data_IF_880414550512
#
_entry.id   IF_880414550512
#
_cell.length_a   1.000
_cell.length_b   1.000
_cell.length_c   1.000
_cell.angle_alpha   90.00
_cell.angle_beta   90.00
_cell.angle_gamma   90.00
#
_symmetry.space_group_name_H-M   'P 1'
#
loop_
_entity.id
_entity.type
_entity.pdbx_description
1 polymer ?
#
# COMPACT_ATOMS: atom_id res chain seq x y z
N UNK A 1 50.83 11.49 -36.57
CA UNK A 1 49.59 11.66 -35.33
C UNK A 1 48.51 10.24 -35.30
N UNK A 2 48.89 9.44 -33.52
CA UNK A 2 48.03 7.84 -34.00
C UNK A 2 47.10 8.60 -32.41
N UNK A 3 45.77 8.73 -32.95
CA UNK A 3 44.81 9.09 -32.17
C UNK A 3 43.95 7.94 -31.36
N UNK A 4 43.99 8.42 -29.70
CA UNK A 4 43.58 7.22 -28.84
C UNK A 4 42.19 7.93 -28.80
N UNK A 5 41.10 6.99 -29.24
CA UNK A 5 40.15 6.85 -28.85
C UNK A 5 39.53 6.50 -27.43
N UNK A 6 39.49 7.52 -26.53
CA UNK A 6 39.35 7.27 -25.23
C UNK A 6 37.55 6.40 -25.18
N UNK A 7 37.17 5.66 -25.07
CA UNK A 7 35.32 5.39 -24.52
C UNK A 7 35.59 5.45 -23.45
N UNK A 8 34.47 6.56 -22.68
CA UNK A 8 33.78 6.88 -21.19
C UNK A 8 33.24 5.39 -21.22
N UNK A 9 33.54 4.50 -20.39
CA UNK A 9 32.29 3.56 -19.82
C UNK A 9 31.21 4.20 -18.67
N UNK A 10 29.84 4.71 -19.27
CA UNK A 10 28.65 5.46 -18.39
C UNK A 10 28.71 4.06 -17.55
N UNK A 11 28.81 4.14 -16.57
CA UNK A 11 28.75 3.21 -15.14
C UNK A 11 27.29 4.15 -14.78
N UNK A 12 25.78 3.77 -14.91
CA UNK A 12 24.45 4.20 -14.81
C UNK A 12 24.49 3.35 -13.76
N UNK A 13 24.12 4.19 -12.05
CA UNK A 13 23.23 3.20 -11.19
C UNK A 13 22.19 2.69 -11.82
N UNK A 14 22.48 1.21 -11.33
CA UNK A 14 21.22 0.18 -11.14
C UNK A 14 20.21 0.13 -9.84
N UNK A 15 19.63 1.21 -9.88
CA UNK A 15 18.56 1.25 -9.06
C UNK A 15 17.81 0.31 -9.17
N UNK A 16 18.45 -0.72 -7.97
CA UNK A 16 17.42 -1.82 -7.38
C UNK A 16 16.04 -1.63 -6.57
N UNK A 17 15.01 -1.37 -7.02
CA UNK A 17 13.61 -1.31 -6.90
C UNK A 17 13.37 -2.93 -6.27
N UNK A 18 13.02 -3.27 -5.18
CA UNK A 18 12.34 -4.52 -4.70
C UNK A 18 11.22 -5.19 -5.90
N UNK A 19 11.68 -5.86 -6.84
CA UNK A 19 10.72 -6.12 -7.68
C UNK A 19 9.58 -7.60 -7.31
N UNK A 20 8.33 -7.28 -7.68
CA UNK A 20 7.21 -7.93 -6.94
C UNK A 20 7.14 -9.46 -7.71
N UNK A 21 7.63 -10.15 -6.78
CA UNK A 21 7.58 -11.56 -7.26
C UNK A 21 6.17 -12.19 -7.86
N UNK A 22 7.00 -13.06 -9.12
CA UNK A 22 5.88 -13.81 -9.93
C UNK A 22 4.87 -14.86 -8.88
N UNK A 23 3.43 -14.80 -8.91
CA UNK A 23 3.01 -15.48 -8.61
C UNK A 23 2.22 -16.79 -9.78
N UNK A 24 2.31 -18.09 -9.10
CA UNK A 24 1.76 -19.10 -9.94
C UNK A 24 0.20 -18.87 -10.04
N UNK A 25 0.41 -19.19 -11.20
CA UNK A 25 -1.06 -19.12 -11.17
C UNK A 25 -1.36 -20.47 -11.37
N UNK A 26 -3.31 -20.24 -10.75
CA UNK A 26 -3.58 -21.74 -10.79
C UNK A 26 -5.03 -21.84 -10.08
N UNK A 27 -5.29 -22.88 -10.37
CA UNK A 27 -6.93 -23.20 -9.87
C UNK A 27 -7.35 -23.44 -8.05
N UNK A 28 -8.05 -23.22 -7.67
CA UNK A 28 -8.57 -23.58 -6.37
C UNK A 28 -10.31 -23.73 -6.17
N UNK A 29 -10.45 -24.97 -4.78
CA UNK A 29 -11.53 -25.17 -4.37
C UNK A 29 -11.82 -25.07 -3.39
N UNK A 30 -13.13 -23.93 -2.69
CA UNK A 30 -12.86 -23.33 -1.46
C UNK A 30 -13.80 -24.76 -0.48
N UNK A 31 -13.85 -24.38 0.56
CA UNK A 31 -14.77 -24.87 1.34
C UNK A 31 -15.66 -25.77 1.21
N UNK A 32 -17.27 -24.98 0.22
CA UNK A 32 -18.23 -25.12 -0.12
C UNK A 32 -18.36 -26.12 -1.46
N UNK A 33 -17.10 -26.50 -1.66
CA UNK A 33 -16.39 -27.11 -2.87
C UNK A 33 -17.19 -26.30 -4.71
N UNK A 34 -16.98 -25.19 -4.68
CA UNK A 34 -16.90 -24.15 -5.09
C UNK A 34 -15.24 -24.65 -6.14
N UNK A 35 -14.86 -24.64 -7.57
CA UNK A 35 -13.95 -24.24 -8.07
C UNK A 35 -13.83 -23.02 -8.68
N UNK A 36 -12.54 -22.56 -8.78
CA UNK A 36 -12.41 -21.03 -9.21
C UNK A 36 -10.96 -21.34 -10.08
N UNK A 37 -11.09 -20.75 -10.98
CA UNK A 37 -9.90 -21.30 -11.85
C UNK A 37 -9.22 -20.04 -12.35
N UNK A 38 -8.37 -19.48 -12.54
CA UNK A 38 -7.50 -18.38 -12.53
C UNK A 38 -7.83 -18.25 -14.63
N UNK A 39 -8.46 -17.63 -14.60
CA UNK A 39 -9.06 -16.78 -15.99
C UNK A 39 -7.87 -16.80 -17.29
N UNK A 40 -7.02 -16.28 -17.05
CA UNK A 40 -5.83 -16.84 -18.00
C UNK A 40 -5.27 -18.37 -18.66
N UNK A 41 -5.50 -19.10 -17.50
CA UNK A 41 -5.10 -20.72 -17.82
C UNK A 41 -6.29 -21.29 -18.94
N UNK A 42 -5.67 -21.88 -19.76
CA UNK A 42 -6.95 -23.00 -20.66
C UNK A 42 -7.60 -24.11 -19.80
N UNK A 43 -8.76 -24.23 -20.07
CA UNK A 43 -10.05 -25.12 -19.61
C UNK A 43 -9.54 -26.50 -20.50
N UNK A 44 -9.37 -27.29 -19.72
CA UNK A 44 -9.59 -29.10 -20.02
C UNK A 44 -11.19 -29.76 -19.25
N UNK A 45 -11.49 -30.12 -19.80
CA UNK A 45 -12.43 -31.38 -19.95
C UNK A 45 -11.97 -32.37 -19.80
N UNK A 46 -12.28 -33.74 -18.55
CA UNK A 46 -11.66 -34.86 -18.70
C UNK A 46 -13.05 -35.94 -18.21
N UNK A 47 -13.21 -36.65 -19.18
CA UNK A 47 -14.74 -37.92 -18.33
C UNK A 47 -14.21 -39.11 -18.08
N UNK A 48 -14.65 -39.40 -17.14
CA UNK A 48 -14.36 -40.68 -15.80
C UNK A 48 -15.86 -41.32 -15.64
N UNK A 49 -15.75 -42.66 -15.76
CA UNK A 49 -16.77 -43.52 -15.44
C UNK A 49 -16.58 -44.23 -13.80
N UNK A 50 -15.58 -43.74 -12.90
CA UNK A 50 -15.68 -43.45 -11.57
C UNK A 50 -14.43 -42.34 -10.75
N UNK A 51 -14.44 -42.16 -10.04
CA UNK A 51 -14.10 -41.59 -9.07
C UNK A 51 -12.39 -41.94 -8.84
N UNK A 52 -12.08 -43.40 -9.45
CA UNK A 52 -10.90 -44.14 -9.22
C UNK A 52 -10.48 -44.11 -10.26
N UNK A 53 -10.69 -44.23 -11.43
CA UNK A 53 -10.07 -44.17 -12.86
C UNK A 53 -9.30 -42.90 -13.14
N UNK A 54 -8.14 -42.94 -13.85
CA UNK A 54 -7.62 -42.09 -15.46
C UNK A 54 -8.52 -41.47 -15.94
N UNK A 55 -9.22 -40.22 -15.55
CA UNK A 55 -10.44 -39.57 -16.54
C UNK A 55 -9.41 -39.33 -17.91
N UNK A 56 -10.12 -39.45 -19.57
CA UNK A 56 -9.67 -38.76 -20.34
C UNK A 56 -10.14 -37.83 -20.77
N UNK A 57 -9.34 -36.84 -21.29
CA UNK A 57 -9.64 -35.74 -22.03
C UNK A 57 -10.33 -35.28 -23.66
N UNK A 58 -11.64 -34.72 -22.48
CA UNK A 58 -12.38 -34.62 -24.06
C UNK A 58 -11.64 -33.98 -25.06
N UNK A 59 -11.93 -33.91 -26.75
CA UNK A 59 -10.44 -33.08 -27.12
C UNK A 59 -12.04 -31.82 -28.04
N UNK A 60 -11.60 -31.07 -27.98
CA UNK A 60 -12.30 -29.94 -29.03
C UNK A 60 -11.73 -30.04 -30.24
N UNK A 61 -12.53 -29.81 -31.23
CA UNK A 61 -12.28 -29.77 -32.76
C UNK A 61 -12.73 -28.03 -32.77
N UNK A 62 -11.42 -27.42 -33.42
CA UNK A 62 -10.09 -27.42 -33.52
C UNK A 62 -9.78 -27.38 -31.95
N UNK A 63 -8.25 -27.57 -32.08
CA UNK A 63 -7.00 -27.96 -31.09
C UNK A 63 -6.57 -26.75 -30.27
N UNK A 64 -7.62 -25.64 -30.65
CA UNK A 64 -7.40 -24.11 -29.92
C UNK A 64 -7.46 -24.89 -28.54
N UNK A 65 -7.20 -24.29 -27.92
CA UNK A 65 -6.81 -24.19 -26.57
C UNK A 65 -8.15 -23.35 -25.52
N UNK A 66 -9.07 -23.82 -24.73
CA UNK A 66 -10.37 -23.45 -25.10
C UNK A 66 -9.96 -22.46 -23.63
N UNK A 67 -10.52 -21.28 -23.12
CA UNK A 67 -10.47 -19.93 -22.52
C UNK A 67 -12.22 -19.96 -21.44
N UNK A 68 -12.12 -19.52 -20.45
CA UNK A 68 -12.79 -19.69 -19.85
C UNK A 68 -12.84 -17.36 -19.88
N UNK A 69 -13.60 -16.87 -21.16
CA UNK A 69 -13.21 -15.16 -21.66
C UNK A 69 -13.92 -14.33 -20.39
N UNK A 70 -12.92 -14.04 -19.35
CA UNK A 70 -13.61 -12.99 -18.67
C UNK A 70 -13.47 -13.10 -17.53
N UNK A 71 -14.20 -12.54 -16.78
CA UNK A 71 -13.94 -12.84 -14.80
C UNK A 71 -15.16 -12.61 -14.79
N UNK A 72 -16.28 -14.33 -14.17
CA UNK A 72 -17.37 -14.45 -13.43
C UNK A 72 -17.51 -16.01 -13.85
N UNK A 73 -18.99 -16.12 -13.57
CA UNK A 73 -19.23 -17.24 -13.10
C UNK A 73 -19.69 -18.30 -14.59
N UNK A 74 -18.90 -19.16 -14.93
CA UNK A 74 -19.51 -20.03 -16.33
C UNK A 74 -20.55 -20.45 -16.25
N UNK A 75 -20.69 -22.16 -16.52
CA UNK A 75 -22.05 -22.51 -16.68
C UNK A 75 -21.96 -23.26 -17.38
N UNK A 76 -21.64 -25.08 -17.26
CA UNK A 76 -21.97 -25.98 -18.12
C UNK A 76 -23.25 -26.88 -17.61
N UNK A 77 -24.44 -26.34 -18.92
CA UNK A 77 -25.70 -27.01 -18.34
C UNK A 77 -26.19 -28.68 -19.11
N UNK A 78 -26.83 -29.53 -18.39
CA UNK A 78 -27.05 -31.11 -18.93
C UNK A 78 -28.29 -30.74 -18.93
N UNK A 79 -29.18 -31.21 -20.06
CA UNK A 79 -30.68 -31.15 -20.05
C UNK A 79 -30.81 -32.68 -20.09
N UNK A 80 -31.47 -33.27 -19.24
CA UNK A 80 -31.90 -34.59 -19.10
C UNK A 80 -33.13 -34.48 -20.07
N UNK A 81 -33.82 -35.03 -21.03
CA UNK A 81 -35.17 -35.06 -21.67
C UNK A 81 -36.00 -35.85 -21.53
N UNK A 82 -35.54 -37.03 -20.87
CA UNK A 82 -36.85 -37.82 -20.25
C UNK A 82 -37.19 -37.62 -19.19
N UNK A 83 -36.50 -36.83 -18.12
CA UNK A 83 -36.78 -36.76 -16.84
C UNK A 83 -37.09 -35.06 -16.62
N UNK A 84 -36.41 -34.18 -17.76
CA UNK A 84 -37.13 -33.08 -17.68
C UNK A 84 -35.95 -32.25 -16.31
N UNK A 85 -35.13 -33.09 -16.14
CA UNK A 85 -34.19 -32.33 -15.30
C UNK A 85 -32.79 -31.76 -16.11
N UNK A 86 -32.34 -30.62 -15.54
CA UNK A 86 -31.30 -29.84 -15.77
C UNK A 86 -30.41 -29.60 -14.63
N UNK A 87 -29.33 -30.12 -14.85
CA UNK A 87 -27.94 -30.11 -14.05
C UNK A 87 -26.84 -28.99 -14.39
N UNK A 88 -26.65 -28.05 -13.38
CA UNK A 88 -25.52 -27.07 -13.74
C UNK A 88 -24.16 -27.42 -12.98
N UNK A 89 -23.45 -27.60 -13.76
CA UNK A 89 -21.55 -27.45 -13.14
C UNK A 89 -21.80 -25.79 -13.72
N UNK A 90 -20.83 -25.18 -12.21
CA UNK A 90 -20.54 -24.02 -12.24
C UNK A 90 -19.14 -23.93 -12.39
N UNK A 91 -18.41 -23.01 -12.48
CA UNK A 91 -16.80 -22.54 -12.66
C UNK A 91 -16.92 -20.99 -12.65
N UNK A 92 -15.97 -20.59 -11.19
CA UNK A 92 -15.65 -19.08 -10.88
C UNK A 92 -14.65 -19.01 -11.50
N UNK A 93 -14.26 -18.55 -12.72
CA UNK A 93 -13.29 -17.72 -13.41
C UNK A 93 -12.82 -16.38 -12.46
N UNK A 94 -11.72 -16.30 -12.12
CA UNK A 94 -11.07 -14.94 -11.75
C UNK A 94 -9.58 -14.57 -12.19
N UNK A 95 -9.87 -13.54 -13.12
CA UNK A 95 -8.77 -12.86 -13.48
C UNK A 95 -8.27 -11.57 -13.09
N UNK A 96 -9.22 -10.94 -12.00
CA UNK A 96 -8.69 -9.65 -11.04
C UNK A 96 -8.21 -10.01 -10.06
N UNK A 97 -6.81 -8.94 -9.77
CA UNK A 97 -6.80 -8.77 -8.62
C UNK A 97 -7.22 -8.43 -7.64
N UNK A 98 -6.57 -8.63 -5.92
CA UNK A 98 -7.46 -7.88 -5.22
C UNK A 98 -7.57 -6.24 -4.96
N UNK A 99 -8.09 -5.77 -4.06
CA UNK A 99 -8.34 -4.18 -3.72
C UNK A 99 -7.56 -4.33 -2.21
N UNK A 100 -6.50 -3.42 -2.02
CA UNK A 100 -5.90 -3.50 -0.89
C UNK A 100 -6.09 -1.89 -0.61
N UNK A 101 -6.52 -1.73 0.84
CA UNK A 101 -6.44 -0.63 1.33
C UNK A 101 -5.23 -0.18 2.51
N UNK A 102 -4.53 1.31 2.86
CA UNK A 102 -4.01 1.26 4.24
C UNK A 102 -5.26 2.20 4.83
N UNK A 103 -4.60 2.31 6.20
CA UNK A 103 -5.41 3.28 7.22
C UNK A 103 -3.92 3.57 7.94
N UNK A 104 -4.20 4.76 8.22
CA UNK A 104 -3.17 5.62 9.09
C UNK A 104 -4.07 6.45 10.36
N UNK A 105 -3.88 5.41 11.24
CA UNK A 105 -4.31 6.01 12.80
C UNK A 105 -3.41 6.34 13.76
N UNK A 106 -3.82 7.13 14.93
CA UNK A 106 -3.92 7.16 16.04
C UNK A 106 -2.94 8.38 16.63
N UNK A 107 -2.19 8.99 14.93
CA UNK A 107 -1.33 10.09 15.06
C UNK A 107 -2.12 11.58 14.71
N UNK A 108 -1.77 12.17 15.41
CA UNK A 108 -2.10 14.00 14.60
C UNK A 108 -1.00 13.97 13.49
N UNK A 109 -1.68 14.35 12.76
CA UNK A 109 -1.27 14.65 11.28
C UNK A 109 -1.41 15.84 10.75
N UNK A 110 -0.46 16.00 9.73
CA UNK A 110 -0.43 18.04 8.89
C UNK A 110 -0.02 17.40 7.67
N UNK A 111 -0.71 17.82 6.53
CA UNK A 111 -0.74 17.97 5.28
C UNK A 111 -0.24 18.82 4.51
N UNK A 112 1.43 18.92 4.15
CA UNK A 112 1.88 19.90 3.54
C UNK A 112 1.69 19.98 2.30
N UNK A 113 1.75 20.76 1.59
CA UNK A 113 1.53 20.96 0.14
C UNK A 113 2.20 19.40 -0.58
N UNK A 114 3.48 19.22 -0.50
CA UNK A 114 4.14 18.16 -1.25
C UNK A 114 4.06 16.67 -0.13
N UNK A 115 3.75 16.72 1.25
CA UNK A 115 3.80 15.52 2.26
C UNK A 115 3.13 15.24 3.13
N UNK A 116 3.11 14.47 3.71
CA UNK A 116 2.14 14.11 5.06
C UNK A 116 2.64 14.04 6.04
N UNK A 117 2.67 14.61 7.56
CA UNK A 117 3.50 14.49 8.12
C UNK A 117 2.75 14.14 9.86
N UNK A 118 3.17 12.68 10.38
CA UNK A 118 2.76 12.09 11.49
C UNK A 118 3.02 12.19 13.09
N UNK A 119 2.42 12.46 13.70
CA UNK A 119 3.29 12.71 14.93
C UNK A 119 3.46 11.56 15.83
N UNK A 120 3.92 11.04 17.34
CA UNK A 120 3.71 9.94 17.76
C UNK A 120 2.70 9.35 17.80
N UNK A 121 2.90 7.51 17.77
CA UNK A 121 1.77 6.96 18.02
C UNK A 121 1.38 6.64 16.62
N UNK A 122 1.64 7.02 15.53
CA UNK A 122 1.21 6.26 13.77
C UNK A 122 1.15 4.29 14.28
N UNK A 123 -0.14 4.49 13.51
CA UNK A 123 -0.34 2.93 13.29
C UNK A 123 -0.55 3.13 11.74
N UNK A 124 0.05 1.78 10.75
CA UNK A 124 -0.83 1.66 9.79
C UNK A 124 -1.27 0.32 9.15
N UNK A 125 -2.32 0.19 9.17
CA UNK A 125 -3.13 -1.18 9.27
C UNK A 125 -3.23 -1.12 7.52
N UNK A 126 -3.23 -2.87 6.96
CA UNK A 126 -3.78 -2.69 5.63
C UNK A 126 -5.35 -3.91 5.62
N UNK A 127 -5.87 -3.49 4.75
CA UNK A 127 -6.77 -4.33 4.09
C UNK A 127 -7.37 -4.29 2.66
N UNK A 128 -7.78 -5.99 2.68
CA UNK A 128 -7.68 -6.06 1.58
C UNK A 128 -8.99 -6.77 1.10
N UNK A 129 -9.62 -6.52 -0.07
CA UNK A 129 -10.98 -7.02 -0.66
C UNK A 129 -10.61 -8.23 -2.09
N UNK A 130 -11.32 -9.46 -2.14
CA UNK A 130 -11.39 -10.01 -3.60
C UNK A 130 -12.86 -10.17 -3.65
N UNK A 131 -13.36 -10.20 -4.39
CA UNK A 131 -14.82 -10.59 -4.88
C UNK A 131 -15.28 -12.02 -5.40
N UNK A 132 -13.88 -12.78 -5.66
CA UNK A 132 -14.30 -14.28 -6.60
C UNK A 132 -13.51 -15.26 -5.62
N UNK A 133 -12.11 -15.58 -5.90
CA UNK A 133 -11.34 -16.68 -5.28
C UNK A 133 -10.70 -16.12 -3.69
N UNK A 134 -11.23 -14.91 -3.60
CA UNK A 134 -10.73 -14.39 -2.29
C UNK A 134 -9.14 -13.74 -2.11
N UNK A 135 -8.64 -13.51 -1.11
CA UNK A 135 -7.24 -12.75 -0.83
C UNK A 135 -6.48 -14.07 -0.32
N UNK A 136 -5.34 -14.45 -0.79
CA UNK A 136 -4.31 -15.21 -0.20
C UNK A 136 -3.85 -14.98 0.56
N UNK A 137 -2.70 -14.03 0.13
CA UNK A 137 -1.88 -12.86 0.99
C UNK A 137 -2.15 -11.45 0.95
N UNK A 138 -1.89 -10.53 1.55
CA UNK A 138 -0.94 -9.19 1.50
C UNK A 138 0.30 -9.21 2.03
N UNK A 139 1.11 -8.46 0.95
CA UNK A 139 2.33 -8.32 1.58
C UNK A 139 2.92 -6.85 1.42
N UNK A 140 3.67 -6.35 2.12
CA UNK A 140 3.98 -4.91 2.39
C UNK A 140 5.60 -5.09 2.90
N UNK A 141 6.18 -3.16 2.73
CA UNK A 141 7.45 -3.16 2.63
C UNK A 141 7.45 -1.87 3.17
N UNK A 142 8.64 -1.92 3.88
CA UNK A 142 8.96 -0.44 4.21
C UNK A 142 10.26 0.07 3.60
N UNK A 143 10.42 1.16 3.17
CA UNK A 143 11.75 1.84 2.66
C UNK A 143 12.86 1.03 1.56
N UNK A 144 11.53 0.64 0.86
CA UNK A 144 12.23 -0.76 -0.25
C UNK A 144 12.89 -1.27 0.08
N UNK A 145 13.01 -2.03 1.47
CA UNK A 145 13.47 -3.29 1.89
C UNK A 145 12.80 -4.44 1.31
N UNK A 146 12.55 -5.44 1.38
CA UNK A 146 11.87 -7.11 1.00
C UNK A 146 10.79 -6.80 1.27
N UNK A 147 10.02 -7.24 0.64
CA UNK A 147 8.44 -7.55 0.64
C UNK A 147 7.99 -8.84 1.61
N UNK A 148 7.50 -8.71 2.65
CA UNK A 148 7.21 -9.27 3.81
C UNK A 148 5.63 -10.02 3.97
N UNK A 149 5.28 -10.83 3.82
CA UNK A 149 3.41 -11.16 4.46
C UNK A 149 3.26 -10.42 5.24
N UNK A 150 1.93 -9.52 5.13
CA UNK A 150 1.52 -8.79 6.39
C UNK A 150 0.54 -10.05 7.30
N UNK A 151 0.81 -9.68 8.81
CA UNK A 151 0.23 -10.55 9.68
C UNK A 151 -1.28 -9.93 9.86
N UNK A 152 -1.77 -9.01 9.77
CA UNK A 152 -2.65 -8.46 10.19
C UNK A 152 -2.33 -7.69 11.76
N UNK A 153 -1.50 -7.54 12.03
CA UNK A 153 -1.26 -6.34 13.19
C UNK A 153 -0.81 -5.40 12.78
N UNK A 154 -1.12 -4.03 13.15
CA UNK A 154 -0.78 -2.87 13.22
C UNK A 154 0.47 -2.59 12.64
N UNK A 155 1.23 -2.08 11.69
CA UNK A 155 2.69 -1.54 11.60
C UNK A 155 2.59 -0.53 12.50
N UNK A 156 3.86 0.20 13.28
CA UNK A 156 4.05 0.65 14.08
C UNK A 156 5.94 1.63 13.98
N UNK A 157 5.18 3.01 13.80
CA UNK A 157 6.06 3.48 13.72
C UNK A 157 6.71 4.40 14.67
N UNK A 158 7.99 3.95 15.15
CA UNK A 158 8.41 5.02 16.42
C UNK A 158 9.92 5.64 16.71
N UNK A 159 10.48 5.73 15.06
CA UNK A 159 11.42 6.67 14.70
C UNK A 159 11.15 7.52 13.87
N UNK A 160 11.43 9.13 14.59
CA UNK A 160 11.27 9.82 13.39
C UNK A 160 12.37 9.52 11.64
N UNK A 161 11.78 10.32 10.80
CA UNK A 161 12.11 10.12 9.50
C UNK A 161 11.25 10.56 8.20
N UNK A 162 11.74 10.07 7.09
CA UNK A 162 10.82 9.57 5.88
C UNK A 162 10.37 8.24 5.84
N UNK A 163 9.56 8.19 5.23
CA UNK A 163 9.11 6.91 5.02
C UNK A 163 8.74 6.59 4.05
N UNK A 164 8.43 5.40 3.24
CA UNK A 164 8.10 4.95 2.23
C UNK A 164 7.80 3.29 2.42
N UNK A 165 6.23 3.63 2.18
CA UNK A 165 5.20 2.52 2.64
C UNK A 165 4.75 1.86 1.75
N UNK A 166 5.15 0.50 1.11
CA UNK A 166 4.31 -0.10 -0.10
C UNK A 166 4.17 -1.02 0.43
N UNK A 167 2.83 -1.67 -0.47
CA UNK A 167 1.97 -2.75 -0.40
C UNK A 167 1.25 -3.45 -1.85
N UNK A 168 0.97 -4.25 -1.43
CA UNK A 168 -0.01 -5.22 -2.29
C UNK A 168 -0.79 -6.48 -2.19
N UNK A 169 -1.49 -7.06 -2.71
CA UNK A 169 -2.14 -8.37 -2.42
C UNK A 169 -2.47 -9.18 -3.62
N UNK A 170 -2.21 -10.65 -2.73
CA UNK A 170 -2.41 -11.67 -3.85
C UNK A 170 -3.91 -12.53 -3.79
N UNK A 171 -4.57 -12.61 -4.57
CA UNK A 171 -5.53 -13.79 -4.19
C UNK A 171 -5.15 -15.71 -4.50
N UNK A 172 -6.17 -16.20 -4.33
CA UNK A 172 -6.02 -17.35 -4.19
C UNK A 172 -6.16 -18.66 -5.76
N UNK A 173 -5.82 -17.64 -6.66
CA UNK A 173 -5.89 -17.94 -8.15
C UNK A 173 -4.23 -17.44 -9.28
N UNK A 174 -3.97 -16.41 -8.09
CA UNK A 174 -2.53 -15.96 -8.29
C UNK A 174 -2.38 -14.75 -8.88
N UNK A 175 -3.65 -14.14 -8.81
CA UNK A 175 -3.98 -12.49 -9.78
C UNK A 175 -3.06 -11.77 -8.34
N UNK A 176 -2.29 -10.99 -8.88
CA UNK A 176 -1.40 -10.38 -7.68
C UNK A 176 -1.95 -8.52 -8.28
N UNK A 177 -2.08 -7.44 -7.53
CA UNK A 177 -2.12 -6.47 -7.43
C UNK A 177 -0.97 -5.50 -7.74
N UNK A 178 -0.81 -4.78 -8.54
CA UNK A 178 0.30 -3.81 -8.62
C UNK A 178 1.01 -3.23 -7.34
N UNK A 179 2.12 -3.03 -7.00
CA UNK A 179 2.45 -2.12 -5.85
C UNK A 179 1.74 -0.93 -5.56
N UNK A 180 1.22 -0.59 -4.67
CA UNK A 180 0.70 0.63 -3.97
C UNK A 180 1.50 1.73 -3.17
N UNK A 181 1.90 2.99 -3.03
CA UNK A 181 3.11 3.17 -2.29
C UNK A 181 2.38 4.59 -1.67
N UNK A 182 3.19 5.02 -0.15
CA UNK A 182 2.66 5.94 0.59
C UNK A 182 4.23 6.42 1.60
N UNK A 183 4.01 7.93 0.62
CA UNK A 183 5.20 8.23 1.06
C UNK A 183 4.50 9.51 2.32
N UNK A 184 5.52 9.43 3.41
CA UNK A 184 5.22 10.46 4.32
C UNK A 184 6.09 10.74 5.46
N UNK A 185 5.97 11.53 6.67
CA UNK A 185 7.39 12.13 7.15
C UNK A 185 6.70 11.47 8.50
N UNK A 186 7.51 10.66 9.48
CA UNK A 186 7.08 10.81 10.88
C UNK A 186 7.79 12.02 11.76
N UNK A 187 6.83 12.81 12.52
CA UNK A 187 7.96 13.87 13.26
C UNK A 187 7.27 13.78 14.21
N UNK A 188 8.68 13.62 15.37
CA UNK A 188 8.60 13.28 16.62
C UNK A 188 9.16 14.91 17.64
N UNK A 189 9.51 15.48 17.04
CA UNK A 189 10.20 16.29 17.65
C UNK A 189 9.39 18.07 17.61
N UNK A 190 9.60 18.37 18.74
CA UNK A 190 8.80 19.67 19.43
C UNK A 190 8.96 20.38 18.79
N UNK A 191 8.45 21.36 18.19
CA UNK A 191 8.69 22.91 18.02
C UNK A 191 9.19 23.87 19.24
N UNK A 192 10.87 24.36 18.94
CA UNK A 192 11.46 25.41 19.94
C UNK A 192 10.97 27.02 19.87
N UNK A 193 10.73 27.22 21.01
CA UNK A 193 10.75 28.73 20.91
C UNK A 193 11.52 29.67 21.90
N UNK A 194 11.82 30.76 21.48
CA UNK A 194 13.14 31.67 22.16
C UNK A 194 12.16 33.37 22.28
N UNK A 195 12.27 33.70 23.35
CA UNK A 195 12.28 35.63 23.27
C UNK A 195 13.23 36.29 23.42
N UNK A 196 13.38 37.39 22.67
CA UNK A 196 14.46 38.39 22.36
C UNK A 196 13.90 39.72 22.65
N UNK A 197 15.30 40.71 23.52
CA UNK A 197 14.32 42.02 23.01
C UNK A 197 15.52 42.65 22.40
N UNK A 198 14.94 43.70 21.90
CA UNK A 198 15.32 45.10 21.60
C UNK A 198 15.17 45.83 22.48
N UNK A 199 16.36 46.40 22.88
CA UNK A 199 16.42 47.53 24.26
C UNK A 199 17.56 47.86 23.88
N UNK A 200 17.58 49.22 24.50
CA UNK A 200 19.18 49.94 25.11
C UNK A 200 18.60 49.82 26.48
N UNK A 201 19.66 48.37 27.06
CA UNK A 201 19.44 48.36 28.51
C UNK A 201 20.73 48.24 29.28
N UNK A 202 20.67 48.39 31.00
CA UNK A 202 21.39 47.88 31.74
C UNK A 202 20.85 47.63 33.16
N UNK A 203 21.52 46.03 33.32
CA UNK A 203 21.07 45.11 34.47
C UNK A 203 19.54 44.70 34.41
N UNK A 204 19.24 44.10 33.71
CA UNK A 204 18.01 43.22 33.66
C UNK A 204 16.80 44.82 34.12
N UNK A 205 17.29 45.76 33.46
CA UNK A 205 16.24 46.89 33.80
C UNK A 205 15.79 47.34 31.93
N UNK A 206 14.80 47.10 31.30
CA UNK A 206 14.45 47.36 30.46
C UNK A 206 13.36 48.49 29.99
N UNK A 207 13.65 49.17 29.15
CA UNK A 207 13.21 50.51 28.96
C UNK A 207 11.87 50.72 28.33
N UNK A 208 10.99 51.61 28.47
CA UNK A 208 9.73 51.63 27.69
C UNK A 208 9.54 51.75 26.59
N UNK A 209 11.01 51.79 25.82
CA UNK A 209 10.98 52.11 24.12
C UNK A 209 11.68 50.72 23.89
N UNK A 210 11.31 49.81 24.82
CA UNK A 210 11.90 47.98 24.32
C UNK A 210 10.65 46.99 23.72
N UNK A 211 10.91 46.25 22.76
CA UNK A 211 10.43 45.62 21.93
C UNK A 211 10.74 43.65 21.95
N UNK A 212 9.88 43.12 22.39
CA UNK A 212 9.66 41.88 22.22
C UNK A 212 9.41 41.16 21.40
N UNK A 213 9.88 40.30 21.00
CA UNK A 213 9.86 38.92 20.07
C UNK A 213 10.28 37.55 20.41
N UNK A 214 9.55 37.15 19.91
CA UNK A 214 9.59 35.47 19.97
C UNK A 214 10.02 35.47 18.39
N UNK A 215 11.64 33.99 18.45
CA UNK A 215 12.17 33.60 17.56
C UNK A 215 11.48 31.79 17.58
N UNK A 216 10.87 31.09 16.33
CA UNK A 216 10.01 30.14 16.71
C UNK A 216 10.75 29.10 15.53
N UNK A 217 11.28 28.06 16.02
CA UNK A 217 11.54 26.86 14.86
C UNK A 217 11.22 25.42 14.82
N UNK A 218 10.78 24.86 13.78
CA UNK A 218 10.53 23.25 13.72
C UNK A 218 10.93 23.17 12.63
N UNK A 219 12.01 21.91 12.48
CA UNK A 219 12.45 21.95 10.80
C UNK A 219 11.76 20.95 10.03
N UNK A 220 10.80 20.01 10.67
CA UNK A 220 10.14 19.51 9.82
C UNK A 220 8.57 19.86 9.36
N UNK A 221 8.03 19.58 10.48
CA UNK A 221 6.43 19.87 10.19
C UNK A 221 5.87 21.45 10.67
N UNK A 222 6.31 22.16 11.01
CA UNK A 222 6.84 23.51 11.06
C UNK A 222 5.56 23.98 12.40
N UNK A 223 5.51 25.07 12.78
CA UNK A 223 4.52 25.26 13.87
C UNK A 223 3.59 25.81 13.13
N UNK A 224 2.54 25.76 13.65
CA UNK A 224 1.04 25.68 13.80
C UNK A 224 0.53 26.93 14.42
N UNK A 225 1.23 26.93 15.73
CA UNK A 225 0.50 28.07 16.83
C UNK A 225 1.74 28.56 17.63
N UNK A 226 1.86 29.83 17.95
CA UNK A 226 2.44 30.53 18.67
C UNK A 226 1.97 31.28 19.90
N UNK A 227 2.06 31.14 21.45
CA UNK A 227 1.60 31.77 22.30
C UNK A 227 2.18 32.40 23.36
N UNK A 228 1.90 33.62 23.92
CA UNK A 228 2.53 34.51 25.08
C UNK A 228 1.71 34.69 25.84
N UNK A 229 2.23 34.80 27.14
CA UNK A 229 1.32 35.64 28.28
C UNK A 229 2.62 36.06 29.24
N UNK A 230 2.11 37.59 29.82
CA UNK A 230 2.43 37.80 31.21
C UNK A 230 2.01 37.24 32.35
N UNK A 231 3.32 37.34 33.69
CA UNK A 231 2.66 37.12 34.46
C UNK A 231 1.80 35.65 34.77
N UNK A 232 0.73 35.77 35.39
CA UNK A 232 -0.50 35.22 35.42
C UNK A 232 -1.69 34.93 34.96
N UNK A 233 -1.64 35.92 33.28
CA UNK A 233 -2.47 36.09 32.70
C UNK A 233 -2.86 35.12 31.75
N UNK A 234 -3.47 34.69 30.91
CA UNK A 234 -4.39 33.89 30.01
C UNK A 234 -3.34 33.72 28.66
N UNK A 235 -2.76 32.96 27.96
CA UNK A 235 -2.48 33.03 26.99
C UNK A 235 -2.99 33.79 25.67
N UNK A 236 -2.65 34.16 24.77
CA UNK A 236 -2.66 35.18 23.78
C UNK A 236 -1.90 34.74 22.95
N UNK A 237 -1.79 34.80 21.35
CA UNK A 237 -1.51 34.19 20.19
C UNK A 237 -0.50 35.39 19.42
N UNK A 238 0.68 34.75 19.20
CA UNK A 238 1.40 35.52 18.82
C UNK A 238 1.24 35.50 17.52
N UNK A 239 1.65 37.01 16.87
CA UNK A 239 1.20 37.01 15.46
C UNK A 239 2.74 37.23 14.77
N UNK A 240 3.87 37.58 15.52
CA UNK A 240 4.62 38.10 14.93
C UNK A 240 4.86 39.51 14.57
N UNK A 241 6.05 40.02 13.63
CA UNK A 241 6.09 40.58 12.66
C UNK A 241 5.50 39.64 11.38
N UNK A 242 5.00 39.88 10.71
CA UNK A 242 5.25 39.21 9.18
C UNK A 242 6.45 39.87 8.13
#
# INVERSE_FOLDING_TARGET
MKYYCLIYFLILPIILFAQQPEYPKKTFVDTTGRYYHQASLPLYFFIGTSASDKPLPLQSAPKAELYLEGHGVHSFKHENTVTNKIDVLKIYADGRAPVTTSSFLQASSYIGANNAFYGSGLKIMLSSTDKMSGVDAIYHSLNSNNFSKYDGVPVLFKTEGDFVYSYYAVDRTGNAENIKEKKFTVDLTAPSSFHNFVSISSDNVISTNSSIYLSISDSASGVAKTYYKFDKEKFRIYKGNN
#
